data_IF_421531160036
#
_entry.id   IF_421531160036
#
_cell.length_a   1.000
_cell.length_b   1.000
_cell.length_c   1.000
_cell.angle_alpha   90.00
_cell.angle_beta   90.00
_cell.angle_gamma   90.00
#
_symmetry.space_group_name_H-M   'P 1'
#
loop_
_entity.id
_entity.type
_entity.pdbx_description
1 polymer ?
#
# COMPACT_ATOMS: atom_id res chain seq x y z
N UNK A 1 -26.02 -3.70 15.63
CA UNK A 1 -25.03 -4.40 15.05
C UNK A 1 -23.46 -3.02 15.61
N UNK A 2 -22.43 -3.65 16.45
CA UNK A 2 -22.15 -2.64 17.05
C UNK A 2 -20.34 -3.24 16.14
N UNK A 3 -19.66 -1.98 15.77
CA UNK A 3 -18.24 -3.17 15.04
C UNK A 3 -17.34 -2.52 15.83
N UNK A 4 -16.93 -3.68 16.26
CA UNK A 4 -15.66 -3.80 17.32
C UNK A 4 -14.50 -3.17 16.75
N UNK A 5 -14.16 -1.56 16.58
CA UNK A 5 -12.66 -1.24 16.01
C UNK A 5 -11.84 -1.52 17.78
N UNK A 6 -11.51 -2.36 17.93
CA UNK A 6 -10.27 -2.08 18.88
C UNK A 6 -9.24 -1.00 18.83
N UNK A 7 -9.08 -0.71 20.03
CA UNK A 7 -7.84 0.62 19.68
C UNK A 7 -6.41 0.18 19.05
N UNK A 8 -6.99 0.15 17.43
CA UNK A 8 -5.65 -0.44 16.67
C UNK A 8 -4.30 0.49 16.96
N UNK A 9 -4.94 1.84 16.77
CA UNK A 9 -3.49 3.17 17.30
C UNK A 9 -4.16 4.10 16.41
N UNK A 10 -3.29 5.03 16.01
CA UNK A 10 -3.67 5.92 15.20
C UNK A 10 -3.57 5.47 13.89
N UNK A 11 -4.24 5.56 12.56
CA UNK A 11 -3.99 5.84 11.55
C UNK A 11 -3.39 6.79 11.10
N UNK A 12 -2.06 6.44 9.94
CA UNK A 12 -1.26 7.92 9.93
C UNK A 12 -0.72 7.79 8.85
N UNK A 13 -0.61 8.92 7.64
CA UNK A 13 0.21 8.90 6.31
C UNK A 13 1.34 8.64 6.94
N UNK A 14 2.64 8.13 6.83
CA UNK A 14 4.15 8.28 7.08
C UNK A 14 4.98 8.75 6.08
N UNK A 15 4.66 8.50 4.59
CA UNK A 15 4.73 9.24 3.56
C UNK A 15 4.26 9.68 2.09
N UNK A 16 4.66 10.54 1.21
CA UNK A 16 3.61 10.30 0.48
C UNK A 16 5.04 10.55 -1.14
N UNK A 17 4.41 10.19 -2.39
CA UNK A 17 5.36 9.82 -3.61
C UNK A 17 4.65 10.80 -4.47
N UNK A 18 3.34 11.52 -4.52
CA UNK A 18 2.89 12.36 -5.41
C UNK A 18 2.21 11.22 -6.06
N UNK A 19 1.45 11.58 -7.05
CA UNK A 19 0.05 10.82 -7.98
C UNK A 19 0.33 10.23 -9.23
N UNK A 20 -0.13 8.80 -9.41
CA UNK A 20 -0.04 8.02 -10.46
C UNK A 20 -0.50 8.63 -12.04
N UNK A 21 -0.46 8.29 -12.89
CA UNK A 21 -0.48 8.12 -14.03
C UNK A 21 -2.15 8.46 -14.49
N UNK A 22 -3.43 7.88 -13.73
CA UNK A 22 -4.60 8.21 -14.66
C UNK A 22 -5.19 9.28 -14.90
N UNK A 23 -6.34 9.10 -15.58
CA UNK A 23 -6.97 10.30 -15.70
C UNK A 23 -7.36 10.86 -14.27
N UNK A 24 -8.16 10.39 -13.56
CA UNK A 24 -8.50 10.95 -12.18
C UNK A 24 -6.81 10.20 -11.21
N UNK A 25 -6.01 11.45 -10.92
CA UNK A 25 -5.07 11.08 -9.91
C UNK A 25 -4.74 10.16 -8.93
N UNK A 26 -4.92 9.32 -8.58
CA UNK A 26 -4.62 9.31 -6.90
C UNK A 26 -2.89 9.37 -6.48
N UNK A 27 -3.09 10.15 -5.25
CA UNK A 27 -2.26 9.87 -4.30
C UNK A 27 -1.17 8.54 -3.74
N UNK A 28 -0.13 8.34 -4.09
CA UNK A 28 0.50 7.21 -3.64
C UNK A 28 0.97 7.62 -2.12
N UNK A 29 0.62 6.93 -1.23
CA UNK A 29 1.06 6.86 0.44
C UNK A 29 1.56 5.51 0.60
N UNK A 30 2.87 5.75 2.07
CA UNK A 30 2.98 5.04 2.58
C UNK A 30 1.83 5.22 4.03
N UNK A 31 1.36 3.79 4.92
CA UNK A 31 0.50 4.19 6.08
C UNK A 31 1.21 3.48 6.94
N UNK A 32 0.70 3.82 8.06
CA UNK A 32 1.04 3.35 9.68
C UNK A 32 -0.33 3.27 10.19
N UNK A 33 -0.49 2.12 10.91
CA UNK A 33 -1.56 1.87 12.05
C UNK A 33 -0.78 1.62 13.48
N UNK A 34 -0.72 2.11 14.59
CA UNK A 34 0.12 1.71 15.58
C UNK A 34 1.21 2.18 15.61
N UNK A 35 2.02 2.51 14.73
CA UNK A 35 3.56 2.55 14.54
C UNK A 35 4.08 1.66 12.98
N UNK A 36 2.70 0.51 12.90
CA UNK A 36 2.91 -0.42 12.41
C UNK A 36 2.78 0.08 10.81
N UNK A 37 3.95 -0.63 9.95
CA UNK A 37 3.46 -0.53 8.93
C UNK A 37 2.42 -1.00 7.71
N UNK A 38 1.53 -0.64 7.30
CA UNK A 38 0.59 -1.42 6.68
C UNK A 38 0.68 -2.38 5.82
N UNK A 39 1.70 -2.11 4.59
CA UNK A 39 1.65 -2.55 3.13
C UNK A 39 3.21 -3.55 3.98
N UNK A 40 3.99 -3.59 4.90
CA UNK A 40 5.41 -4.63 5.34
C UNK A 40 3.83 -5.50 5.50
N UNK A 41 2.86 -5.12 6.42
CA UNK A 41 2.23 -6.00 7.10
C UNK A 41 1.28 -6.97 6.58
N UNK A 42 0.59 -6.48 5.49
CA UNK A 42 0.10 -7.13 4.41
C UNK A 42 0.57 -8.09 3.68
N UNK A 43 1.88 -7.99 3.39
CA UNK A 43 3.06 -8.85 2.65
C UNK A 43 3.13 -9.86 3.27
N UNK A 44 3.40 -9.62 4.70
CA UNK A 44 4.19 -10.62 5.82
C UNK A 44 3.02 -11.62 5.89
N UNK A 45 1.46 -11.01 5.88
CA UNK A 45 0.05 -11.82 6.15
C UNK A 45 -0.33 -12.66 5.07
N UNK A 46 0.68 -12.22 3.93
CA UNK A 46 -0.05 -13.28 2.42
C UNK A 46 -1.07 -12.41 1.84
N UNK A 47 -1.91 -11.45 2.20
CA UNK A 47 -2.86 -10.20 1.61
C UNK A 47 -2.06 -9.31 0.25
N UNK A 48 -0.79 -8.95 0.58
CA UNK A 48 -0.08 -8.12 -0.82
C UNK A 48 1.30 -8.96 -1.09
N UNK A 49 1.10 -8.67 -2.11
CA UNK A 49 2.35 -8.88 -3.08
C UNK A 49 3.23 -7.91 -3.64
N UNK A 50 4.55 -8.02 -3.09
CA UNK A 50 5.58 -6.77 -3.53
C UNK A 50 5.50 -6.78 -5.18
N UNK A 51 5.83 -5.72 -5.79
CA UNK A 51 6.02 -5.78 -7.46
C UNK A 51 7.73 -4.82 -7.26
N UNK A 52 8.45 -5.50 -6.88
CA UNK A 52 9.85 -4.58 -6.78
C UNK A 52 9.98 -3.83 -7.95
N UNK A 53 10.80 -2.53 -7.33
CA UNK A 53 10.85 -1.43 -8.45
C UNK A 53 12.22 -0.97 -7.93
N UNK A 54 12.92 -0.46 -8.41
CA UNK A 54 14.21 0.72 -8.27
C UNK A 54 14.11 2.23 -8.78
N UNK A 55 13.17 2.77 -7.73
CA UNK A 55 12.92 4.14 -7.98
C UNK A 55 11.14 3.79 -8.55
N UNK A 56 11.14 4.28 -10.10
CA UNK A 56 10.14 4.49 -11.13
C UNK A 56 10.25 3.20 -11.83
N UNK A 57 11.36 2.96 -11.86
CA UNK A 57 11.63 1.57 -12.50
C UNK A 57 11.40 -0.03 -12.09
N UNK A 58 10.48 -0.39 -12.96
CA UNK A 58 9.89 -1.99 -12.37
C UNK A 58 11.21 -2.81 -12.76
N UNK A 59 11.37 -4.00 -11.56
CA UNK A 59 13.19 -4.57 -11.74
C UNK A 59 12.73 -6.46 -12.16
N UNK A 60 11.01 -6.04 -12.09
CA UNK A 60 10.67 -7.67 -13.03
C UNK A 60 9.73 -7.31 -13.79
N UNK A 61 9.28 -7.90 -15.00
CA UNK A 61 7.85 -7.94 -15.48
C UNK A 61 6.81 -7.81 -14.84
N UNK A 62 5.37 -6.92 -15.07
CA UNK A 62 4.23 -6.36 -14.54
C UNK A 62 3.79 -8.16 -14.34
N UNK A 63 3.16 -8.57 -12.93
CA UNK A 63 2.94 -9.76 -12.62
C UNK A 63 1.25 -9.52 -12.36
N UNK A 64 0.87 -10.97 -12.68
CA UNK A 64 -0.28 -11.66 -13.49
C UNK A 64 -1.65 -10.72 -12.45
N UNK A 65 -0.81 -10.72 -11.23
CA UNK A 65 -2.37 -10.57 -9.98
C UNK A 65 -2.11 -8.88 -9.80
N UNK A 66 -1.54 -7.96 -10.75
CA UNK A 66 -1.49 -6.48 -11.11
C UNK A 66 -1.82 -6.09 -11.92
N UNK A 67 -2.00 -7.42 -13.23
CA UNK A 67 -2.75 -6.88 -14.25
C UNK A 67 -3.97 -6.55 -14.68
N UNK A 68 -4.86 -6.72 -13.40
CA UNK A 68 -6.16 -6.47 -13.59
C UNK A 68 -6.43 -5.07 -13.48
N UNK A 69 -6.40 -4.19 -14.27
CA UNK A 69 -6.85 -2.77 -13.86
C UNK A 69 -7.67 -2.13 -15.19
#
# INVERSE_FOLDING_TARGET
MQERTRDIGSLRITNTHGYDRMEEPRLLIDLSVGGVDVGRHGIEAGYLAAWPHNGSRAMAPKPDWCAEG
#
